data_IF_702181263203
#
_entry.id   IF_702181263203
#
_cell.length_a   1.000
_cell.length_b   1.000
_cell.length_c   1.000
_cell.angle_alpha   90.00
_cell.angle_beta   90.00
_cell.angle_gamma   90.00
#
_symmetry.space_group_name_H-M   'P 1'
#
loop_
_entity.id
_entity.type
_entity.pdbx_description
1 polymer ?
#
# COMPACT_ATOMS: atom_id res chain seq x y z
N UNK A 1 22.42 -11.13 -4.61
CA UNK A 1 22.47 -10.52 -3.06
C UNK A 1 21.23 -9.44 -2.62
N UNK A 2 20.64 -9.70 -3.93
CA UNK A 2 18.84 -8.53 -3.40
C UNK A 2 17.50 -9.63 -2.83
N UNK A 3 17.90 -11.00 -2.61
CA UNK A 3 16.58 -11.55 -2.22
C UNK A 3 16.51 -11.83 -0.71
N UNK A 4 17.87 -11.92 -0.07
CA UNK A 4 17.86 -11.69 1.25
C UNK A 4 17.17 -10.62 2.33
N UNK A 5 16.94 -9.27 1.56
CA UNK A 5 16.18 -8.21 2.42
C UNK A 5 14.80 -8.93 2.29
N UNK A 6 14.50 -9.07 1.12
CA UNK A 6 12.86 -9.03 0.56
C UNK A 6 12.43 -10.30 1.22
N UNK A 7 12.91 -11.58 1.27
CA UNK A 7 12.64 -12.68 1.49
C UNK A 7 12.11 -12.49 3.30
N UNK A 8 13.25 -12.15 4.48
CA UNK A 8 13.23 -11.43 5.35
C UNK A 8 12.03 -10.37 5.51
N UNK A 9 11.97 -9.51 5.05
CA UNK A 9 10.84 -8.41 5.22
C UNK A 9 9.75 -9.57 5.11
N UNK A 10 9.21 -9.62 4.18
CA UNK A 10 8.10 -11.19 3.75
C UNK A 10 8.31 -11.95 5.46
N UNK A 11 8.73 -12.82 5.77
CA UNK A 11 8.98 -13.32 6.89
C UNK A 11 8.79 -12.68 8.40
N UNK A 12 9.11 -11.61 8.59
CA UNK A 12 9.29 -10.84 9.79
C UNK A 12 7.79 -10.28 9.60
N UNK A 13 7.34 -9.73 8.25
CA UNK A 13 6.09 -9.01 8.15
C UNK A 13 4.92 -9.97 8.30
N UNK A 14 5.25 -11.34 7.73
CA UNK A 14 3.85 -12.58 7.74
C UNK A 14 3.73 -12.39 9.22
N UNK A 15 4.96 -13.05 9.73
CA UNK A 15 4.90 -13.27 11.23
C UNK A 15 4.48 -12.41 12.62
N UNK A 16 4.81 -11.19 11.87
CA UNK A 16 4.22 -9.90 13.14
C UNK A 16 2.87 -9.99 13.15
N UNK A 17 2.07 -9.88 11.26
CA UNK A 17 1.01 -9.90 11.39
C UNK A 17 0.08 -10.79 12.14
N UNK A 18 0.54 -12.33 11.94
CA UNK A 18 -0.15 -13.13 12.82
C UNK A 18 -0.05 -13.21 14.01
N UNK A 19 1.25 -12.39 14.62
CA UNK A 19 1.18 -12.10 16.38
C UNK A 19 0.19 -11.68 16.38
N UNK A 20 0.36 -10.07 15.84
CA UNK A 20 -0.87 -8.80 15.80
C UNK A 20 -2.36 -9.24 16.13
N UNK A 21 -2.41 -9.95 14.95
CA UNK A 21 -3.95 -11.03 14.68
C UNK A 21 -4.22 -11.36 15.92
N UNK A 22 -3.08 -12.56 16.36
CA UNK A 22 -3.62 -13.42 17.31
C UNK A 22 -3.66 -12.50 18.89
N UNK A 23 -2.78 -11.63 18.87
CA UNK A 23 -3.21 -10.13 20.03
C UNK A 23 -4.78 -9.65 19.98
N UNK A 24 -5.14 -9.39 18.47
CA UNK A 24 -6.35 -8.71 18.54
C UNK A 24 -7.61 -9.43 18.86
N UNK A 25 -7.24 -10.76 18.47
CA UNK A 25 -8.40 -11.51 18.28
C UNK A 25 -8.37 -12.49 19.98
N UNK A 26 -7.17 -12.57 20.94
CA UNK A 26 -7.68 -12.92 22.10
C UNK A 26 -7.66 -11.85 23.58
N UNK A 27 -7.98 -10.15 22.98
CA UNK A 27 -8.07 -9.54 23.76
C UNK A 27 -9.67 -10.31 24.51
N UNK A 28 -10.07 -9.78 25.20
CA UNK A 28 -11.70 -9.21 25.66
C UNK A 28 -12.16 -8.67 24.81
N UNK A 29 -13.35 -8.96 24.14
CA UNK A 29 -14.32 -8.50 23.07
C UNK A 29 -14.00 -9.00 21.69
N UNK A 30 -12.59 -9.73 21.63
CA UNK A 30 -12.37 -10.09 19.95
C UNK A 30 -12.68 -9.31 19.20
N UNK A 31 -12.47 -8.63 18.16
CA UNK A 31 -12.87 -8.16 16.79
C UNK A 31 -14.15 -6.84 16.87
N UNK A 32 -13.79 -6.20 17.91
CA UNK A 32 -14.50 -5.17 18.35
C UNK A 32 -13.95 -3.43 17.81
N UNK A 33 -14.60 -2.49 17.77
CA UNK A 33 -13.63 -1.58 17.67
C UNK A 33 -12.81 -1.43 18.26
N UNK A 34 -12.74 -1.28 19.75
CA UNK A 34 -12.37 -0.95 20.70
C UNK A 34 -10.90 -1.21 20.73
N UNK A 35 -10.89 -3.01 19.83
CA UNK A 35 -9.58 -3.75 19.73
C UNK A 35 -8.92 -3.30 18.41
N UNK A 36 -10.10 -2.97 17.44
CA UNK A 36 -9.07 -2.38 16.10
C UNK A 36 -8.43 -0.74 16.18
N UNK A 37 -8.96 0.10 17.46
CA UNK A 37 -8.66 1.15 17.47
C UNK A 37 -7.17 1.16 18.91
N UNK A 38 -6.73 0.31 19.26
CA UNK A 38 -6.04 0.43 20.53
C UNK A 38 -5.27 -0.40 20.90
N UNK A 39 -5.73 -1.81 19.92
CA UNK A 39 -4.45 -2.67 20.36
C UNK A 39 -3.24 -2.61 19.28
N UNK A 40 -2.72 -3.68 18.77
CA UNK A 40 -1.38 -3.26 18.01
C UNK A 40 -1.89 -3.85 16.29
N UNK A 41 -1.04 -2.84 15.73
CA UNK A 41 -1.66 -2.13 14.60
C UNK A 41 -1.66 -3.26 13.46
N UNK A 42 -2.52 -3.82 12.57
CA UNK A 42 -2.48 -4.57 12.03
C UNK A 42 -1.55 -4.45 10.61
N UNK A 43 -1.96 -3.28 10.22
CA UNK A 43 -1.60 -2.92 8.79
C UNK A 43 -0.05 -2.40 8.57
N UNK A 44 0.84 -2.17 10.07
CA UNK A 44 2.42 -2.47 9.58
C UNK A 44 2.63 -3.23 9.29
N UNK A 45 2.60 -4.70 10.07
CA UNK A 45 3.05 -5.64 9.45
C UNK A 45 2.90 -6.56 8.60
N UNK A 46 1.53 -5.94 8.22
CA UNK A 46 0.91 -6.54 6.51
C UNK A 46 1.77 -5.47 5.52
N UNK A 47 2.35 -4.50 5.98
CA UNK A 47 2.85 -3.17 4.52
C UNK A 47 4.11 -3.81 4.58
N UNK A 48 4.61 -4.74 5.74
CA UNK A 48 6.26 -5.06 5.79
C UNK A 48 6.33 -6.76 5.08
N UNK A 49 5.06 -7.32 4.95
CA UNK A 49 4.84 -8.66 4.19
C UNK A 49 5.00 -8.08 2.96
N UNK A 50 3.89 -7.58 2.73
CA UNK A 50 4.05 -6.46 1.45
C UNK A 50 5.08 -5.87 0.24
N UNK A 51 5.66 -5.51 1.29
CA UNK A 51 6.53 -4.80 0.65
C UNK A 51 7.99 -6.13 0.29
N UNK A 52 8.17 -7.01 0.95
CA UNK A 52 9.03 -8.06 0.92
C UNK A 52 8.68 -9.13 -0.24
N UNK A 53 6.75 -9.09 -0.48
CA UNK A 53 6.52 -9.83 -1.92
C UNK A 53 6.87 -9.02 -2.82
N UNK A 54 6.50 -7.71 -2.91
CA UNK A 54 6.78 -6.80 -4.56
C UNK A 54 8.30 -7.07 -4.78
N UNK A 55 8.82 -6.95 -3.57
CA UNK A 55 10.61 -7.07 -3.63
C UNK A 55 11.28 -8.22 -4.04
N UNK A 56 10.46 -9.67 -3.94
CA UNK A 56 10.16 -10.84 -4.63
C UNK A 56 9.83 -10.91 -5.46
N UNK A 57 8.88 -10.48 -6.60
CA UNK A 57 8.27 -10.19 -8.07
C UNK A 57 8.92 -9.52 -8.42
N UNK A 58 9.84 -8.35 -7.35
CA UNK A 58 10.53 -7.79 -8.68
C UNK A 58 12.29 -8.07 -9.84
N UNK A 59 12.57 -9.51 -8.96
CA UNK A 59 13.65 -10.27 -9.46
C UNK A 59 13.20 -10.84 -10.76
N UNK A 60 12.42 -11.69 -10.93
CA UNK A 60 11.53 -12.38 -11.95
C UNK A 60 11.38 -11.63 -13.13
N UNK A 61 10.52 -10.54 -12.70
CA UNK A 61 10.14 -9.54 -13.45
C UNK A 61 10.90 -8.65 -14.30
N UNK A 62 12.12 -8.28 -13.69
CA UNK A 62 13.58 -7.62 -14.07
C UNK A 62 14.26 -8.24 -14.82
N UNK A 63 14.07 -9.52 -14.63
CA UNK A 63 14.98 -10.76 -15.48
C UNK A 63 13.76 -10.90 -17.13
N UNK A 64 12.65 -10.45 -17.10
CA UNK A 64 11.76 -10.76 -17.87
C UNK A 64 10.52 -11.77 -18.11
N UNK A 65 10.33 -12.31 -16.80
CA UNK A 65 9.32 -13.20 -16.71
C UNK A 65 7.97 -12.64 -16.80
N UNK A 66 7.60 -13.41 -17.93
CA UNK A 66 6.15 -12.98 -18.51
C UNK A 66 5.06 -13.25 -17.02
N UNK A 67 5.37 -14.46 -16.43
CA UNK A 67 3.84 -14.51 -15.54
C UNK A 67 5.02 -14.45 -14.12
N UNK A 68 3.94 -14.05 -13.16
CA UNK A 68 4.13 -14.05 -11.81
C UNK A 68 2.68 -15.16 -11.33
N UNK A 69 3.15 -16.11 -10.46
CA UNK A 69 2.09 -17.07 -10.18
C UNK A 69 1.02 -17.74 -10.82
N UNK A 70 1.07 -17.54 -12.32
CA UNK A 70 0.45 -18.24 -12.98
C UNK A 70 0.08 -17.07 -14.12
N UNK A 71 -0.29 -16.09 -13.42
CA UNK A 71 -1.01 -14.39 -14.13
C UNK A 71 0.47 -13.78 -14.61
N UNK A 72 -0.38 -12.75 -15.84
CA UNK A 72 0.60 -11.82 -16.33
C UNK A 72 1.25 -11.21 -15.43
N UNK A 73 2.47 -10.99 -15.25
CA UNK A 73 3.35 -10.27 -14.08
C UNK A 73 2.65 -8.80 -13.94
N UNK A 74 2.71 -7.98 -15.05
CA UNK A 74 1.97 -6.49 -14.87
C UNK A 74 0.58 -6.63 -14.41
N UNK A 75 -0.04 -7.80 -14.57
CA UNK A 75 -1.73 -7.59 -13.79
C UNK A 75 -1.33 -8.79 -12.47
N UNK A 76 -0.66 -9.07 -12.09
CA UNK A 76 -0.18 -9.57 -10.54
C UNK A 76 0.03 -8.73 -9.46
N UNK A 77 1.04 -7.65 -10.14
CA UNK A 77 1.46 -6.45 -9.73
C UNK A 77 0.12 -5.61 -9.43
N UNK A 78 -0.23 -5.62 -10.62
CA UNK A 78 -1.39 -4.74 -10.20
C UNK A 78 -2.67 -4.58 -9.23
N UNK A 79 -2.91 -6.28 -9.34
CA UNK A 79 -3.55 -6.52 -7.91
C UNK A 79 -3.10 -6.53 -6.57
N UNK A 80 -1.91 -7.04 -6.90
CA UNK A 80 -1.03 -6.73 -5.21
C UNK A 80 -0.83 -5.35 -4.95
N UNK A 81 -0.51 -4.42 -5.64
CA UNK A 81 -0.79 -2.98 -5.31
C UNK A 81 -2.44 -2.34 -5.29
N UNK A 82 -2.95 -2.48 -5.80
CA UNK A 82 -4.67 -2.19 -5.53
C UNK A 82 -5.20 -3.41 -4.13
N UNK A 83 -4.61 -4.58 -3.45
CA UNK A 83 -4.85 -4.73 -2.83
C UNK A 83 -4.16 -4.02 -1.01
N UNK A 84 -2.92 -3.82 -1.55
CA UNK A 84 -2.41 -2.79 -1.05
C UNK A 84 -2.84 -1.35 -0.23
N UNK A 85 -3.21 -0.86 -1.60
CA UNK A 85 -3.73 0.65 -1.31
C UNK A 85 -5.06 0.77 -0.97
N UNK A 86 -5.64 -0.57 -0.91
CA UNK A 86 -6.76 -0.88 -0.25
C UNK A 86 -6.75 -1.21 1.77
N UNK A 87 -6.10 -2.08 1.74
CA UNK A 87 -5.27 -2.26 2.97
C UNK A 87 -4.69 -1.11 3.57
N UNK A 88 -3.66 -0.49 3.29
CA UNK A 88 -3.78 0.87 3.70
C UNK A 88 -4.24 2.08 3.89
N UNK A 89 -5.75 2.06 3.37
CA UNK A 89 -6.45 2.83 3.18
C UNK A 89 -7.77 2.64 4.27
N UNK A 90 -8.01 1.57 4.51
CA UNK A 90 -8.59 0.63 5.50
C UNK A 90 -7.77 1.14 6.88
N UNK A 91 -7.06 0.74 6.94
CA UNK A 91 -6.20 1.10 8.40
C UNK A 91 -6.44 2.39 8.22
N UNK A 92 -5.83 3.67 7.39
CA UNK A 92 -5.93 5.15 7.63
C UNK A 92 -7.36 5.69 8.20
N UNK A 93 -8.58 4.97 7.41
CA UNK A 93 -9.82 5.10 8.16
C UNK A 93 -10.22 5.19 9.30
N UNK A 94 -9.42 4.21 9.78
CA UNK A 94 -9.46 3.80 11.58
C UNK A 94 -8.55 4.67 11.84
N UNK A 95 -7.66 4.93 11.46
CA UNK A 95 -6.77 5.96 12.64
C UNK A 95 -7.03 7.28 11.97
N UNK A 96 -7.88 7.56 11.25
CA UNK A 96 -8.12 9.29 11.35
C UNK A 96 -9.63 9.21 11.90
N UNK A 97 -10.33 8.08 12.01
CA UNK A 97 -11.22 8.58 12.73
C UNK A 97 -11.05 7.80 14.29
N UNK A 98 -9.93 7.50 14.82
CA UNK A 98 -9.60 8.06 15.99
C UNK A 98 -9.37 9.39 16.23
N UNK A 99 -8.44 10.30 15.31
CA UNK A 99 -8.04 11.73 15.35
C UNK A 99 -9.24 11.79 15.19
N UNK A 100 -10.75 11.95 15.11
CA UNK A 100 -11.76 12.22 14.93
C UNK A 100 -11.99 13.46 13.75
N UNK A 101 -10.88 13.20 12.70
CA UNK A 101 -10.83 13.95 11.61
C UNK A 101 -10.78 15.54 11.76
N UNK A 102 -10.61 15.46 12.38
CA UNK A 102 -10.06 16.99 12.74
C UNK A 102 -9.55 18.42 11.94
N UNK A 103 -8.87 17.51 10.81
CA UNK A 103 -8.40 18.63 9.76
C UNK A 103 -9.24 17.94 8.26
N UNK A 104 -9.26 18.57 7.48
CA UNK A 104 -10.12 18.42 6.34
C UNK A 104 -9.11 17.31 5.47
N UNK A 105 -7.72 17.52 5.64
CA UNK A 105 -6.96 16.75 4.25
C UNK A 105 -6.82 15.30 4.78
N UNK A 106 -7.46 15.14 5.67
CA UNK A 106 -7.72 13.81 6.43
C UNK A 106 -8.32 12.63 5.88
N UNK A 107 -9.59 13.31 4.93
CA UNK A 107 -10.56 12.88 3.91
C UNK A 107 -9.79 12.23 2.89
N UNK A 108 -8.74 13.21 2.75
CA UNK A 108 -7.83 12.69 1.07
C UNK A 108 -7.67 11.55 1.31
N UNK A 109 -7.01 11.15 2.20
CA UNK A 109 -6.53 9.18 1.96
C UNK A 109 -7.39 8.26 2.28
N UNK A 110 -8.99 8.74 2.65
CA UNK A 110 -10.20 7.65 2.47
C UNK A 110 -10.95 7.90 1.66
N UNK A 111 -10.40 8.59 0.81
CA UNK A 111 -10.82 8.97 -0.30
C UNK A 111 -10.59 8.77 -1.51
N UNK A 112 -9.37 9.09 -1.99
CA UNK A 112 -8.54 9.04 -3.39
C UNK A 112 -7.86 7.85 -3.57
N UNK A 113 -7.05 7.28 -2.45
CA UNK A 113 -6.39 5.63 -2.54
C UNK A 113 -7.62 4.26 -2.68
N UNK A 114 -8.81 4.29 -2.18
CA UNK A 114 -9.55 3.86 -2.63
C UNK A 114 -9.91 3.46 -3.58
N UNK A 115 -10.38 4.75 -4.46
CA UNK A 115 -10.89 4.79 -6.10
C UNK A 115 -9.58 4.81 -7.02
N UNK A 116 -8.24 4.37 -6.24
CA UNK A 116 -6.99 4.06 -7.43
C UNK A 116 -6.77 3.07 -7.18
N UNK A 117 -7.17 2.12 -5.97
CA UNK A 117 -7.47 0.84 -5.35
C UNK A 117 -8.51 -0.03 -6.62
N UNK A 118 -9.52 0.52 -6.82
CA UNK A 118 -10.63 -0.24 -7.55
C UNK A 118 -10.22 0.20 -9.29
N UNK A 119 -9.99 1.31 -9.26
CA UNK A 119 -9.30 1.21 -10.98
C UNK A 119 -8.12 0.35 -11.15
N UNK A 120 -7.03 0.16 -10.15
CA UNK A 120 -5.93 -0.90 -10.23
C UNK A 120 -6.03 -1.99 -10.19
N UNK A 121 -7.24 -2.56 -9.51
CA UNK A 121 -7.67 -3.86 -9.41
C UNK A 121 -8.63 -3.84 -10.62
N UNK A 122 -9.00 -3.44 -11.45
CA UNK A 122 -10.07 -3.38 -12.31
C UNK A 122 -8.66 -3.50 -13.71
N UNK A 123 -7.47 -3.24 -13.42
CA UNK A 123 -6.44 -3.64 -14.44
C UNK A 123 -5.77 -4.60 -14.26
N UNK A 124 -6.27 -5.38 -13.36
CA UNK A 124 -5.52 -7.00 -12.84
C UNK A 124 -6.32 -7.68 -13.30
N UNK A 125 -7.94 -7.45 -14.49
CA UNK A 125 -8.56 -8.31 -14.61
C UNK A 125 -8.71 -8.47 -16.14
N UNK A 126 -8.56 -9.77 -16.64
CA UNK A 126 -8.43 -9.78 -17.90
C UNK A 126 -9.24 -9.13 -19.12
N UNK A 127 -8.62 -8.57 -19.94
CA UNK A 127 -9.86 -7.75 -21.08
C UNK A 127 -9.89 -6.76 -20.86
N UNK A 128 -9.44 -6.48 -19.84
CA UNK A 128 -9.79 -4.71 -18.80
C UNK A 128 -9.30 -3.81 -19.79
N UNK A 129 -9.76 -3.08 -20.22
CA UNK A 129 -9.53 -1.50 -21.35
C UNK A 129 -9.17 -0.15 -20.37
N UNK A 130 -9.65 -0.45 -18.93
CA UNK A 130 -10.06 0.76 -18.23
C UNK A 130 -8.82 1.86 -18.32
N UNK A 131 -9.28 3.27 -17.52
CA UNK A 131 -8.97 4.60 -18.11
C UNK A 131 -7.35 5.08 -17.33
N UNK A 132 -6.61 4.59 -18.32
CA UNK A 132 -4.88 4.37 -17.63
C UNK A 132 -4.32 5.20 -17.54
N UNK A 133 -4.56 6.63 -18.09
CA UNK A 133 -4.47 8.17 -18.02
C UNK A 133 -5.29 8.38 -16.47
N UNK A 134 -6.32 8.41 -16.40
CA UNK A 134 -6.76 8.74 -15.16
C UNK A 134 -6.18 7.53 -13.81
N UNK A 135 -6.11 6.18 -13.89
CA UNK A 135 -5.52 5.17 -12.85
C UNK A 135 -4.36 5.93 -13.10
N UNK A 136 -3.03 6.50 -13.90
CA UNK A 136 -2.17 6.96 -13.51
C UNK A 136 -1.94 8.25 -12.97
N UNK A 137 -2.40 9.18 -13.11
CA UNK A 137 -2.79 10.12 -12.45
C UNK A 137 -3.60 10.09 -11.16
N UNK A 138 -4.12 9.35 -10.65
CA UNK A 138 -4.44 8.65 -9.23
C UNK A 138 -3.62 8.38 -8.85
N UNK A 139 -3.01 7.26 -9.15
CA UNK A 139 -1.82 6.85 -8.65
C UNK A 139 -0.10 7.60 -8.66
N UNK A 140 -0.34 8.86 -9.26
CA UNK A 140 0.75 10.29 -9.17
C UNK A 140 -0.02 11.31 -7.95
N UNK A 141 -1.41 11.14 -7.82
CA UNK A 141 -2.15 11.98 -6.80
C UNK A 141 -1.72 10.99 -5.67
N UNK A 142 -1.85 9.85 -5.47
CA UNK A 142 -1.25 8.68 -4.05
C UNK A 142 -0.22 8.92 -3.50
N UNK A 143 1.11 9.07 -4.85
CA UNK A 143 2.29 9.36 -4.56
C UNK A 143 2.65 10.17 -3.54
N UNK A 144 2.24 11.26 -4.07
CA UNK A 144 2.17 12.77 -3.78
C UNK A 144 1.51 12.98 -2.33
N UNK A 145 0.57 12.46 -2.12
CA UNK A 145 -0.68 11.95 -1.05
C UNK A 145 0.71 11.52 -0.13
N UNK A 146 1.22 10.79 0.00
CA UNK A 146 1.88 10.01 0.81
C UNK A 146 3.42 10.98 1.31
N UNK A 147 3.66 11.63 0.38
CA UNK A 147 5.31 12.97 1.17
C UNK A 147 4.47 14.31 1.54
N UNK A 148 3.27 14.65 1.00
CA UNK A 148 2.82 16.10 1.67
C UNK A 148 2.32 15.27 3.32
N UNK A 149 1.33 14.37 3.14
CA UNK A 149 0.77 13.24 4.32
C UNK A 149 2.39 13.34 5.75
N UNK A 150 2.84 12.93 5.02
CA UNK A 150 4.31 12.56 6.22
C UNK A 150 4.31 14.33 6.67
N UNK A 151 4.66 15.17 5.74
CA UNK A 151 4.73 16.97 6.31
C UNK A 151 3.57 17.01 7.04
N UNK A 152 2.37 16.45 6.98
CA UNK A 152 1.21 16.77 7.69
C UNK A 152 1.25 16.29 9.09
N UNK A 153 1.75 14.80 9.19
CA UNK A 153 2.33 13.95 10.47
C UNK A 153 3.35 14.69 11.62
N UNK A 154 4.35 15.27 10.41
CA UNK A 154 5.45 15.97 11.08
C UNK A 154 4.85 17.00 11.79
N UNK A 155 4.54 18.04 11.23
CA UNK A 155 3.77 18.73 11.64
C UNK A 155 2.99 18.77 12.74
N UNK A 156 1.88 17.70 12.71
CA UNK A 156 0.78 17.04 14.16
C UNK A 156 1.99 16.90 15.29
N UNK A 157 3.10 16.38 15.09
CA UNK A 157 4.15 15.63 16.15
C UNK A 157 4.59 16.50 16.61
N UNK A 158 5.29 17.98 15.45
CA UNK A 158 5.50 19.28 16.11
C UNK A 158 4.53 20.09 17.05
N UNK A 159 3.08 20.11 16.93
CA UNK A 159 1.95 20.61 17.40
C UNK A 159 2.13 20.18 18.83
N UNK A 160 2.54 18.55 18.90
CA UNK A 160 2.03 18.00 20.75
C UNK A 160 3.04 18.90 21.47
N UNK A 161 2.58 18.62 22.80
CA UNK A 161 3.88 19.36 23.90
C UNK A 161 4.89 19.22 24.27
N UNK A 162 5.86 20.54 23.46
CA UNK A 162 7.17 20.02 23.75
C UNK A 162 7.88 19.56 22.49
N UNK A 163 6.97 19.59 21.48
CA UNK A 163 7.44 19.49 20.02
C UNK A 163 8.07 18.32 19.95
N UNK A 164 9.03 18.92 18.77
CA UNK A 164 10.39 17.71 18.07
C UNK A 164 11.43 18.07 19.65
N UNK A 165 11.18 18.84 20.18
CA UNK A 165 12.33 18.60 21.83
C UNK A 165 11.65 17.28 22.64
N UNK A 166 10.69 16.94 22.62
CA UNK A 166 9.95 15.81 23.22
C UNK A 166 9.88 14.75 22.66
N UNK A 167 11.26 14.50 21.14
CA UNK A 167 10.28 13.89 20.12
C UNK A 167 9.99 11.82 20.39
N UNK A 168 10.72 11.33 21.79
CA UNK A 168 10.44 10.50 21.70
C UNK A 168 9.35 9.65 22.58
N UNK A 169 8.36 10.87 23.22
CA UNK A 169 7.14 10.39 23.35
C UNK A 169 6.29 10.73 22.23
N UNK A 170 6.53 11.99 21.90
CA UNK A 170 5.57 12.81 20.58
C UNK A 170 5.73 11.94 19.15
N UNK A 171 6.49 11.03 19.09
CA UNK A 171 6.69 10.19 17.74
C UNK A 171 5.69 8.81 18.46
N UNK A 172 5.52 8.59 19.75
CA UNK A 172 5.07 7.43 19.99
C UNK A 172 3.29 7.46 20.22
N UNK A 173 3.26 9.08 20.58
CA UNK A 173 1.67 9.57 21.08
C UNK A 173 1.08 10.37 19.95
N UNK A 174 1.82 10.60 18.81
CA UNK A 174 1.20 11.46 17.74
C UNK A 174 0.77 10.53 16.60
N UNK A 175 0.77 11.57 15.77
CA UNK A 175 0.49 10.90 14.28
C UNK A 175 1.39 9.79 13.69
N UNK A 176 1.36 9.08 13.10
CA UNK A 176 2.10 8.20 12.98
C UNK A 176 2.87 8.45 11.54
N UNK A 177 4.15 8.76 11.75
CA UNK A 177 5.30 9.17 10.83
C UNK A 177 5.19 8.30 9.65
N UNK A 178 5.66 7.04 9.59
CA UNK A 178 5.87 6.23 8.82
C UNK A 178 4.29 5.88 7.37
N UNK A 179 3.43 6.42 8.33
CA UNK A 179 2.02 5.73 7.52
C UNK A 179 1.64 6.15 6.31
N UNK A 180 1.78 7.66 6.25
CA UNK A 180 1.80 8.27 4.48
C UNK A 180 2.53 7.85 3.60
N UNK A 181 3.87 7.46 4.22
CA UNK A 181 4.98 6.77 2.59
C UNK A 181 4.37 6.01 1.98
N UNK A 182 3.55 5.08 3.03
CA UNK A 182 3.22 3.77 2.39
C UNK A 182 2.35 3.83 1.12
N UNK A 183 1.24 4.68 1.50
CA UNK A 183 0.80 5.12 -0.24
C UNK A 183 1.76 5.44 -1.29
N UNK A 184 2.66 6.29 -0.75
CA UNK A 184 3.79 6.68 -1.88
C UNK A 184 4.61 5.39 -2.54
N UNK A 185 4.89 4.52 -1.76
CA UNK A 185 5.71 3.27 -2.47
C UNK A 185 4.78 2.19 -3.14
N UNK A 186 3.18 2.32 -2.72
CA UNK A 186 2.42 1.19 -3.35
C UNK A 186 1.57 1.70 -4.38
N UNK A 187 1.63 3.27 -4.56
CA UNK A 187 1.36 4.29 -6.00
C UNK A 187 2.72 3.82 -6.95
N UNK A 188 3.93 3.99 -6.61
CA UNK A 188 4.82 3.80 -7.33
C UNK A 188 4.94 2.28 -7.73
N UNK A 189 5.18 1.42 -7.11
CA UNK A 189 4.84 0.05 -7.82
C UNK A 189 3.91 -0.40 -8.48
N UNK A 190 2.40 0.42 -7.98
CA UNK A 190 0.86 0.41 -8.84
C UNK A 190 1.41 0.94 -10.60
N UNK A 191 2.20 2.32 -10.39
CA UNK A 191 2.41 2.75 -11.84
C UNK A 191 3.68 1.70 -12.49
N UNK A 192 4.37 1.28 -12.11
CA UNK A 192 5.36 0.23 -12.77
C UNK A 192 4.50 -0.92 -12.92
N UNK A 193 3.67 -1.34 -12.14
CA UNK A 193 2.93 -2.34 -12.43
C UNK A 193 1.82 -2.26 -14.12
N UNK A 194 0.98 -1.32 -13.53
CA UNK A 194 -0.12 -0.58 -14.82
C UNK A 194 0.98 -0.35 -16.29
N UNK A 195 2.33 0.31 -15.75
CA UNK A 195 2.88 0.36 -17.23
C UNK A 195 3.82 -0.70 -17.75
N UNK A 196 4.31 -1.80 -16.85
CA UNK A 196 4.43 -3.47 -17.15
C UNK A 196 3.04 -3.95 -18.12
N UNK A 197 2.20 -4.10 -17.71
CA UNK A 197 0.84 -4.92 -18.14
C UNK A 197 0.76 -4.13 -19.49
N UNK A 198 0.78 -2.74 -19.89
CA UNK A 198 0.58 -2.11 -21.43
C UNK A 198 1.71 -2.31 -22.20
N UNK A 199 2.83 -2.82 -21.56
CA UNK A 199 4.28 -3.39 -22.72
C UNK A 199 3.68 -4.72 -22.63
N UNK A 200 3.28 -5.60 -22.01
CA UNK A 200 2.79 -7.01 -22.53
C UNK A 200 1.58 -7.28 -23.18
N UNK A 201 0.51 -6.50 -23.13
CA UNK A 201 -0.65 -5.96 -24.07
C UNK A 201 -0.11 -5.58 -25.16
N UNK A 202 0.73 -4.96 -25.35
CA UNK A 202 1.50 -4.42 -27.29
C UNK A 202 2.06 -5.49 -27.64
N UNK A 203 3.26 -6.18 -26.58
CA UNK A 203 3.67 -7.61 -27.40
C UNK A 203 2.93 -8.41 -27.74
N UNK A 204 2.11 -8.82 -27.00
CA UNK A 204 1.08 -9.75 -27.63
C UNK A 204 -0.34 -9.54 -28.59
N UNK A 205 -0.02 -8.33 -28.70
CA UNK A 205 -1.04 -7.87 -29.58
C UNK A 205 0.08 -7.37 -31.41
N UNK A 206 1.30 -7.47 -31.33
CA UNK A 206 1.82 -7.49 -32.38
C UNK A 206 2.62 -8.84 -32.37
N UNK A 207 2.35 -9.74 -32.35
CA UNK A 207 2.70 -11.33 -32.02
C UNK A 207 1.12 -12.14 -32.45
N UNK A 208 0.31 -11.49 -32.34
CA UNK A 208 -0.82 -12.33 -33.14
C UNK A 208 -1.04 -10.95 -34.81
N UNK A 209 -0.27 -10.52 -34.53
CA UNK A 209 -0.80 -9.87 -35.84
C UNK A 209 0.68 -10.15 -36.87
N UNK A 210 1.80 -10.52 -36.50
CA UNK A 210 2.76 -10.98 -37.30
C UNK A 210 2.96 -12.81 -37.19
N UNK A 211 1.70 -13.36 -37.19
CA UNK A 211 1.20 -14.69 -37.14
C UNK A 211 0.44 -14.87 -38.07
N UNK A 212 -0.37 -13.49 -38.85
CA UNK A 212 -1.25 -13.65 -40.18
C UNK A 212 -0.37 -13.77 -41.24
#
# INVERSE_FOLDING_TARGET
>A
MATVPYATACAVGAAGFGFHAYNVLRRPGGLSWANLFYAAPLGAPAALALAGVIGLAARPVAAGAPTLAGLPSGRALCGLAAFGLAGTSAEAALLHFRGAFQHPAMWVPVSVPPVTAVMLAGAALPGARGPRRLTNALLTACTWLGVLGMGFHARGVARQMGGWRNWSQNLLAGPPLPAPPSFSALALAGRAALALRAAQEGSSRDRMQGAA
#
